data_IF_230672441976
#
_entry.id   IF_230672441976
#
_cell.length_a   1.000
_cell.length_b   1.000
_cell.length_c   1.000
_cell.angle_alpha   90.00
_cell.angle_beta   90.00
_cell.angle_gamma   90.00
#
_symmetry.space_group_name_H-M   'P 1'
#
loop_
_entity.id
_entity.type
_entity.pdbx_description
1 polymer ?
#
# COMPACT_ATOMS: atom_id res chain seq x y z
N UNK A 1 -21.56 -4.86 -13.75
CA UNK A 1 -21.56 -3.89 -13.18
C UNK A 1 -19.95 -3.37 -13.98
N UNK A 2 -19.81 -2.46 -15.15
CA UNK A 2 -18.26 -2.51 -15.45
C UNK A 2 -17.06 -2.53 -14.38
N UNK A 3 -15.91 -3.20 -15.15
CA UNK A 3 -14.70 -3.65 -14.42
C UNK A 3 -14.11 -1.55 -13.51
N UNK A 4 -14.72 -0.60 -14.89
CA UNK A 4 -14.09 1.19 -13.91
C UNK A 4 -15.19 1.33 -13.18
N UNK A 5 -15.60 1.08 -12.10
CA UNK A 5 -16.44 0.85 -11.32
C UNK A 5 -15.72 -0.10 -10.02
N UNK A 6 -14.92 -0.76 -10.39
CA UNK A 6 -14.40 -1.74 -9.34
C UNK A 6 -12.79 -0.99 -8.55
N UNK A 7 -13.09 -0.66 -7.31
CA UNK A 7 -12.04 0.05 -6.21
C UNK A 7 -11.43 -1.44 -5.13
N UNK A 8 -10.19 -1.28 -5.55
CA UNK A 8 -9.68 -2.71 -4.66
C UNK A 8 -8.52 -1.88 -4.17
N UNK A 9 -9.04 -2.04 -2.70
CA UNK A 9 -7.11 -2.26 -1.46
C UNK A 9 -6.55 -3.16 -1.74
N UNK A 10 -5.32 -2.80 -1.58
CA UNK A 10 -4.40 -3.59 -1.94
C UNK A 10 -3.33 -3.43 -0.61
N UNK A 11 -3.56 -4.30 0.54
CA UNK A 11 -3.14 -4.69 1.90
C UNK A 11 -1.80 -6.31 1.79
N UNK A 12 -0.97 -6.09 3.06
CA UNK A 12 -0.34 -7.11 3.45
C UNK A 12 -0.19 -7.73 4.97
N UNK A 13 -0.16 -8.65 5.56
CA UNK A 13 -0.19 -9.24 6.93
C UNK A 13 0.26 -10.28 7.12
N UNK A 14 1.40 -10.72 8.24
CA UNK A 14 2.04 -11.57 8.34
C UNK A 14 2.81 -12.19 7.51
N UNK A 15 3.81 -10.90 6.40
CA UNK A 15 4.76 -11.14 5.32
C UNK A 15 5.66 -12.06 5.98
N UNK A 16 5.90 -12.52 4.63
CA UNK A 16 7.56 -13.31 4.56
C UNK A 16 8.08 -12.94 3.24
N UNK A 17 9.66 -13.56 2.88
CA UNK A 17 10.22 -13.37 1.90
C UNK A 17 9.62 -14.05 0.44
N UNK A 18 8.85 -14.90 1.20
CA UNK A 18 7.92 -15.60 -0.29
C UNK A 18 7.24 -14.46 -0.68
N UNK A 19 6.11 -14.81 0.22
CA UNK A 19 4.87 -13.48 -0.11
C UNK A 19 5.60 -12.40 -0.59
N UNK A 20 6.74 -12.00 -0.39
CA UNK A 20 7.15 -10.67 -1.75
C UNK A 20 7.50 -10.69 -2.34
N UNK A 21 8.16 -11.88 -3.17
CA UNK A 21 8.31 -12.42 -4.32
C UNK A 21 7.49 -13.22 -5.26
N UNK A 22 6.14 -13.40 -4.75
CA UNK A 22 5.26 -14.59 -5.14
C UNK A 22 3.60 -14.02 -4.87
N UNK A 23 3.59 -13.54 -3.76
CA UNK A 23 2.21 -13.12 -3.60
C UNK A 23 1.82 -11.50 -4.10
N UNK A 24 2.81 -10.69 -3.42
CA UNK A 24 2.65 -9.26 -3.74
C UNK A 24 3.18 -8.89 -5.41
N UNK A 25 3.90 -9.39 -6.01
CA UNK A 25 3.37 -9.18 -7.52
C UNK A 25 2.17 -9.80 -7.95
N UNK A 26 2.26 -11.33 -8.13
CA UNK A 26 0.80 -10.90 -8.40
C UNK A 26 -0.65 -10.31 -8.17
N UNK A 27 -0.64 -9.84 -7.65
CA UNK A 27 -1.57 -8.42 -6.74
C UNK A 27 -1.15 -6.94 -7.72
N UNK A 28 0.22 -7.28 -8.19
CA UNK A 28 0.62 -5.71 -8.93
C UNK A 28 0.39 -5.90 -10.40
N UNK A 29 0.48 -7.00 -10.76
CA UNK A 29 0.03 -7.44 -12.08
C UNK A 29 -1.55 -7.13 -12.28
N UNK A 30 -2.38 -7.55 -11.32
CA UNK A 30 -3.80 -8.09 -11.08
C UNK A 30 -3.88 -6.14 -10.80
N UNK A 31 -3.38 -5.51 -10.14
CA UNK A 31 -3.22 -3.93 -9.79
C UNK A 31 -3.47 -3.28 -11.40
N UNK A 32 -2.41 -3.68 -12.38
CA UNK A 32 -1.95 -3.29 -13.63
C UNK A 32 -3.50 -3.74 -14.10
N UNK A 33 -3.52 -4.63 -14.53
CA UNK A 33 -4.72 -5.12 -15.28
C UNK A 33 -5.75 -4.55 -14.88
N UNK A 34 -6.35 -4.14 -13.74
CA UNK A 34 -7.52 -3.33 -13.30
C UNK A 34 -7.64 -1.75 -13.78
N UNK A 35 -6.65 -1.08 -13.52
CA UNK A 35 -6.40 0.13 -14.03
C UNK A 35 -6.40 0.03 -15.44
N UNK A 36 -5.66 -0.22 -16.28
CA UNK A 36 -5.97 -0.27 -17.65
C UNK A 36 -6.99 -0.86 -18.42
N UNK A 37 -8.15 -1.28 -17.66
CA UNK A 37 -9.64 -1.17 -17.56
C UNK A 37 -10.36 -0.31 -17.32
N UNK A 38 -9.70 0.55 -16.87
CA UNK A 38 -10.21 1.88 -16.16
C UNK A 38 -10.61 1.84 -14.70
N UNK A 39 -10.43 0.52 -13.80
CA UNK A 39 -11.01 0.25 -12.36
C UNK A 39 -9.61 1.27 -11.92
N UNK A 40 -9.72 1.11 -10.36
CA UNK A 40 -8.88 1.57 -9.02
C UNK A 40 -8.54 0.61 -8.17
N UNK A 41 -7.09 0.57 -8.17
CA UNK A 41 -6.28 0.30 -6.73
C UNK A 41 -5.84 1.69 -6.10
N UNK A 42 -6.09 0.61 -4.66
CA UNK A 42 -5.29 1.43 -3.72
C UNK A 42 -4.44 0.93 -2.90
N UNK A 43 -3.43 1.37 -3.18
CA UNK A 43 -1.87 0.88 -2.06
C UNK A 43 -1.67 1.70 -0.72
N UNK A 44 -1.95 1.52 0.48
CA UNK A 44 -2.19 2.22 1.83
C UNK A 44 -0.83 1.21 2.58
N UNK A 45 -0.73 1.54 3.73
CA UNK A 45 0.30 1.16 4.75
C UNK A 45 1.76 1.95 4.24
N UNK A 46 1.45 3.53 4.51
CA UNK A 46 2.41 4.20 4.39
C UNK A 46 4.26 3.78 5.28
N UNK A 47 4.03 3.16 6.01
CA UNK A 47 5.68 2.90 6.88
C UNK A 47 6.20 1.66 5.87
N UNK A 48 5.52 0.91 5.54
CA UNK A 48 5.57 -0.50 4.88
C UNK A 48 6.43 0.35 2.95
N UNK A 49 6.44 1.33 2.98
CA UNK A 49 6.67 2.44 1.63
C UNK A 49 8.29 2.68 1.93
N UNK A 50 8.76 2.73 3.00
CA UNK A 50 10.21 3.40 3.77
C UNK A 50 11.34 2.67 2.83
N UNK A 51 11.63 3.04 2.20
CA UNK A 51 12.91 2.69 1.41
C UNK A 51 12.98 1.98 0.33
N UNK A 52 11.27 2.12 -0.48
CA UNK A 52 10.93 2.36 -1.67
C UNK A 52 10.15 3.74 -2.36
N UNK A 53 10.18 4.42 -1.43
CA UNK A 53 9.23 5.97 -1.93
C UNK A 53 9.70 6.31 -3.34
N UNK A 54 10.94 5.95 -3.69
CA UNK A 54 11.02 6.77 -4.56
C UNK A 54 10.97 6.18 -6.23
N UNK A 55 10.28 5.11 -5.88
CA UNK A 55 9.53 4.16 -6.93
C UNK A 55 8.32 4.69 -7.20
N UNK A 56 7.70 4.98 -5.95
CA UNK A 56 6.21 5.65 -6.46
C UNK A 56 6.08 7.01 -6.62
N UNK A 57 7.18 8.19 -6.14
CA UNK A 57 7.35 9.60 -6.34
C UNK A 57 7.69 9.31 -8.40
N UNK A 58 8.72 8.50 -8.50
CA UNK A 58 8.85 8.41 -9.90
C UNK A 58 7.86 7.80 -10.80
N UNK A 59 6.77 7.67 -10.27
CA UNK A 59 5.81 7.04 -11.55
C UNK A 59 4.56 8.18 -10.99
N UNK A 60 4.73 9.43 -10.14
CA UNK A 60 3.74 10.21 -10.38
C UNK A 60 3.18 10.91 -11.74
N UNK A 61 1.94 10.84 -11.58
CA UNK A 61 1.54 11.49 -13.51
C UNK A 61 2.20 13.40 -13.61
N UNK A 62 1.90 13.96 -12.63
CA UNK A 62 2.32 14.99 -12.77
C UNK A 62 2.92 15.67 -11.30
N UNK A 63 3.66 16.51 -11.43
CA UNK A 63 4.58 17.50 -10.50
C UNK A 63 3.34 17.44 -8.97
N UNK A 64 2.16 17.98 -9.05
CA UNK A 64 1.68 18.08 -8.17
C UNK A 64 1.61 16.98 -7.27
N UNK A 65 1.12 16.03 -8.05
CA UNK A 65 1.09 14.36 -7.10
C UNK A 65 2.42 13.87 -6.83
N UNK A 66 3.26 14.33 -7.86
CA UNK A 66 5.24 14.06 -6.64
C UNK A 66 4.96 14.72 -5.67
N UNK A 67 4.72 15.98 -5.37
CA UNK A 67 4.55 17.07 -3.85
C UNK A 67 4.07 15.84 -3.49
N UNK A 68 2.59 15.70 -3.64
CA UNK A 68 2.00 15.02 -2.51
C UNK A 68 2.05 13.55 -2.20
N UNK A 69 2.73 13.27 -2.92
CA UNK A 69 3.44 11.99 -2.25
C UNK A 69 4.69 12.21 -1.77
N UNK A 70 5.58 13.22 -1.59
CA UNK A 70 6.61 13.25 -0.88
C UNK A 70 5.99 13.89 0.44
N UNK A 71 4.93 14.34 0.59
CA UNK A 71 4.47 14.88 1.81
C UNK A 71 3.97 13.78 2.54
N UNK A 72 2.88 12.77 1.92
CA UNK A 72 2.74 11.83 2.49
C UNK A 72 3.82 10.77 2.94
N UNK A 73 5.01 10.29 2.36
CA UNK A 73 5.78 9.76 3.09
C UNK A 73 6.78 10.34 4.09
N UNK A 74 6.88 11.57 4.50
CA UNK A 74 7.54 12.68 5.08
C UNK A 74 6.71 12.70 6.33
N UNK A 75 5.50 13.40 6.16
CA UNK A 75 4.45 13.77 7.20
C UNK A 75 4.44 12.35 8.29
N UNK A 76 4.25 11.00 7.75
CA UNK A 76 3.80 10.14 8.56
C UNK A 76 5.45 9.47 8.76
N UNK A 77 6.81 9.84 8.50
CA UNK A 77 7.85 10.18 9.11
C UNK A 77 7.75 10.84 10.42
N UNK A 78 7.68 11.97 10.29
CA UNK A 78 7.35 12.98 11.13
C UNK A 78 6.32 13.03 12.18
N UNK A 79 5.49 12.07 11.75
CA UNK A 79 4.34 11.38 13.01
C UNK A 79 4.69 10.83 14.05
N UNK A 80 6.04 9.60 13.10
CA UNK A 80 6.65 8.91 14.27
C UNK A 80 7.60 9.47 14.96
N UNK A 81 8.61 10.36 14.80
CA UNK A 81 9.94 11.39 15.61
C UNK A 81 8.68 11.88 16.48
N UNK A 82 7.47 12.67 16.01
CA UNK A 82 7.01 13.57 17.17
C UNK A 82 6.51 12.53 18.21
N UNK A 83 6.10 10.83 18.03
CA UNK A 83 5.80 10.52 18.80
C UNK A 83 6.77 10.00 20.35
N UNK A 84 8.21 9.93 19.61
CA UNK A 84 9.46 9.06 19.97
C UNK A 84 10.00 7.90 19.31
N UNK A 85 9.22 7.57 18.15
CA UNK A 85 8.94 6.53 18.34
C UNK A 85 10.05 6.32 16.30
N UNK A 86 11.03 5.43 16.71
CA UNK A 86 11.75 5.50 15.52
C UNK A 86 11.18 5.05 13.90
N UNK A 87 11.73 5.50 12.90
CA UNK A 87 10.75 5.50 11.70
C UNK A 87 11.56 4.09 11.01
N UNK A 88 12.35 3.33 11.38
CA UNK A 88 13.25 2.14 10.88
C UNK A 88 13.10 0.67 11.51
N UNK A 89 11.85 0.87 12.47
CA UNK A 89 11.31 -0.56 12.84
C UNK A 89 11.03 -1.45 11.94
N UNK A 90 10.61 -1.61 11.11
CA UNK A 90 10.52 -2.40 9.83
C UNK A 90 11.81 -3.15 9.38
N UNK A 91 11.88 -4.63 9.48
CA UNK A 91 10.79 -5.56 9.27
C UNK A 91 10.65 -5.89 10.77
N UNK A 92 9.50 -6.19 11.24
CA UNK A 92 9.29 -6.96 12.66
C UNK A 92 9.46 -8.15 13.00
N UNK A 93 10.08 -8.51 13.92
CA UNK A 93 10.69 -9.72 14.38
C UNK A 93 10.13 -10.72 13.52
N UNK A 94 8.56 -11.14 13.11
CA UNK A 94 8.03 -12.22 12.35
C UNK A 94 8.60 -12.35 11.00
N UNK A 95 8.81 -10.92 10.59
CA UNK A 95 9.08 -10.57 9.20
C UNK A 95 9.99 -11.04 9.32
N UNK A 96 11.13 -10.89 9.87
CA UNK A 96 12.87 -11.04 10.16
C UNK A 96 12.87 -12.36 10.12
N UNK A 97 12.07 -13.72 11.09
CA UNK A 97 12.21 -14.77 11.17
C UNK A 97 11.10 -15.60 9.60
N UNK A 98 10.76 -14.65 8.97
CA UNK A 98 10.16 -15.50 7.49
C UNK A 98 11.01 -14.96 6.33
N UNK A 99 12.26 -14.04 6.69
CA UNK A 99 13.30 -14.55 5.81
C UNK A 99 13.83 -12.95 5.22
N UNK A 100 12.70 -11.82 5.25
CA UNK A 100 12.97 -10.15 5.20
C UNK A 100 14.00 -9.68 5.88
N UNK A 101 14.56 -9.36 5.47
CA UNK A 101 16.29 -8.68 5.88
C UNK A 101 16.35 -7.43 6.55
N UNK A 102 15.94 -6.46 5.63
CA UNK A 102 15.91 -5.15 5.80
C UNK A 102 14.61 -4.49 5.22
N UNK A 103 15.05 -2.90 5.90
CA UNK A 103 14.06 -1.88 5.57
C UNK A 103 13.34 -2.27 3.92
N UNK A 104 14.58 -1.47 3.66
CA UNK A 104 14.29 -1.77 1.79
C UNK A 104 13.98 -2.85 0.97
N UNK A 105 14.21 -3.97 1.44
CA UNK A 105 13.66 -5.73 1.15
C UNK A 105 11.84 -5.82 1.51
N UNK A 106 11.86 -5.47 2.48
CA UNK A 106 10.61 -5.34 3.11
C UNK A 106 9.55 -4.32 2.37
N UNK A 107 10.13 -3.13 2.07
CA UNK A 107 9.50 -2.01 1.64
C UNK A 107 9.16 -2.31 -0.33
N UNK A 108 10.32 -3.08 -0.83
CA UNK A 108 10.59 -3.24 -2.02
C UNK A 108 9.44 -4.55 -2.42
N UNK A 109 9.34 -5.31 -1.08
CA UNK A 109 8.56 -6.41 -1.26
C UNK A 109 6.81 -5.58 -1.11
N UNK A 110 6.80 -4.74 -0.50
CA UNK A 110 5.46 -4.26 -0.27
C UNK A 110 4.40 -3.25 -1.40
N UNK A 111 5.72 -2.91 -1.81
CA UNK A 111 5.45 -1.48 -2.78
C UNK A 111 4.94 -2.34 -4.62
N UNK A 112 5.19 -3.86 -4.40
CA UNK A 112 5.02 -4.47 -5.53
C UNK A 112 3.82 -4.84 -5.82
N UNK A 113 2.61 -4.84 -4.93
CA UNK A 113 1.34 -4.80 -4.68
C UNK A 113 0.91 -3.79 -5.86
N UNK A 114 1.57 -2.48 -5.84
CA UNK A 114 0.40 -1.70 -6.51
C UNK A 114 1.12 -1.54 -8.54
N UNK A 115 1.94 -2.87 -8.93
CA UNK A 115 2.35 -3.05 -10.00
C UNK A 115 3.07 -1.72 -10.55
N UNK A 116 2.65 -1.41 -11.82
CA UNK A 116 3.73 -0.67 -12.41
C UNK A 116 3.18 0.85 -12.94
N UNK A 117 1.65 0.59 -12.85
CA UNK A 117 0.90 1.74 -13.27
C UNK A 117 1.26 3.40 -12.28
N UNK A 118 1.05 4.48 -13.57
CA UNK A 118 1.32 5.50 -12.99
C UNK A 118 0.07 6.24 -12.06
N UNK A 119 0.92 6.80 -10.85
CA UNK A 119 0.34 7.53 -9.45
C UNK A 119 -0.85 8.27 -10.08
N UNK A 120 -1.81 8.34 -9.90
CA UNK A 120 -3.06 9.08 -10.39
C UNK A 120 -3.93 9.69 -9.27
N UNK A 121 -3.86 9.59 -8.02
CA UNK A 121 -4.17 10.07 -6.70
C UNK A 121 -3.49 9.92 -5.66
N UNK A 122 -3.28 10.36 -4.49
CA UNK A 122 -3.13 10.54 -2.93
C UNK A 122 -3.56 10.93 -1.89
N UNK A 123 -3.91 10.18 -1.23
CA UNK A 123 -5.75 10.60 -0.06
C UNK A 123 -4.76 10.39 1.14
N UNK A 124 -5.14 11.35 1.97
CA UNK A 124 -5.17 11.67 3.23
C UNK A 124 -5.82 10.09 4.02
N UNK A 125 -5.69 10.21 5.22
CA UNK A 125 -6.47 9.46 6.08
C UNK A 125 -7.64 10.04 6.32
N UNK A 126 -8.41 9.20 6.12
CA UNK A 126 -10.49 9.57 5.78
C UNK A 126 -10.92 9.76 4.46
N UNK A 127 -9.92 10.23 3.74
CA UNK A 127 -10.22 10.74 2.55
C UNK A 127 -11.20 9.58 1.40
N UNK A 128 -12.40 9.88 0.41
CA UNK A 128 -13.17 9.00 -0.37
C UNK A 128 -12.00 9.14 -1.68
N UNK A 129 -11.89 8.42 -2.10
CA UNK A 129 -11.49 8.30 -3.50
C UNK A 129 -12.64 8.89 -4.33
N UNK A 130 -11.51 10.11 -5.43
CA UNK A 130 -12.41 10.36 -6.63
C UNK A 130 -11.68 10.63 -7.49
N UNK A 131 -10.72 10.10 -8.05
CA UNK A 131 -9.64 9.61 -9.31
C UNK A 131 -9.89 7.84 -9.31
N UNK A 132 -10.07 7.44 -10.88
CA UNK A 132 -9.69 6.26 -11.04
C UNK A 132 -8.19 6.01 -11.22
N UNK A 133 -7.84 4.90 -10.94
CA UNK A 133 -5.82 4.42 -11.47
C UNK A 133 -5.59 4.28 -10.01
N UNK A 134 -4.43 4.06 -10.02
CA UNK A 134 -3.53 3.95 -8.89
C UNK A 134 -3.43 4.84 -8.13
N UNK A 135 -4.36 4.89 -6.91
CA UNK A 135 -4.21 5.67 -5.50
C UNK A 135 -3.00 5.32 -4.62
N UNK A 136 -2.65 6.15 -4.16
CA UNK A 136 -1.72 6.60 -2.35
C UNK A 136 -2.83 6.69 -1.25
N UNK A 137 -2.94 6.23 -0.48
CA UNK A 137 -3.50 6.44 0.95
C UNK A 137 -2.75 6.39 1.80
N UNK A 138 -3.22 7.41 2.74
CA UNK A 138 -2.29 7.43 3.93
C UNK A 138 -2.81 6.78 4.99
N UNK A 139 -2.38 5.39 5.46
CA UNK A 139 -2.82 4.86 6.78
C UNK A 139 -1.42 3.74 7.37
N UNK A 140 -1.48 3.52 8.67
CA UNK A 140 -0.32 3.17 8.94
C UNK A 140 -0.44 1.55 8.63
N UNK A 141 0.54 0.24 8.91
CA UNK A 141 0.59 -1.14 8.69
C UNK A 141 -0.09 -1.57 9.69
N UNK A 142 -0.57 -1.31 10.92
CA UNK A 142 -1.80 -2.45 11.20
C UNK A 142 -2.92 -2.70 10.16
N UNK A 143 -3.16 -3.40 10.31
CA UNK A 143 -3.92 -4.92 9.51
C UNK A 143 -5.71 -3.78 9.76
N UNK A 144 -6.12 -3.91 10.91
CA UNK A 144 -7.24 -3.41 11.03
C UNK A 144 -7.39 -1.85 10.62
N UNK A 145 -6.54 -1.15 11.20
CA UNK A 145 -6.82 0.62 10.77
C UNK A 145 -6.37 0.03 9.43
N UNK A 146 -5.24 0.09 8.87
CA UNK A 146 -5.54 0.16 7.22
C UNK A 146 -6.92 -0.49 6.33
N UNK A 147 -7.09 -1.71 6.74
CA UNK A 147 -7.94 -2.49 5.99
C UNK A 147 -9.58 -0.98 6.05
N UNK A 148 -9.40 -0.78 7.75
CA UNK A 148 -10.66 0.28 7.62
C UNK A 148 -10.38 1.92 6.78
N UNK A 149 -9.59 1.84 6.52
CA UNK A 149 -8.86 3.03 6.17
C UNK A 149 -9.47 2.30 4.37
N UNK A 150 -9.07 1.95 3.98
CA UNK A 150 -9.20 1.25 2.24
C UNK A 150 -10.54 1.50 2.44
N UNK A 151 -11.56 0.40 3.38
CA UNK A 151 -13.07 0.50 3.41
C UNK A 151 -13.51 1.67 3.18
N UNK A 152 -12.92 2.81 3.89
CA UNK A 152 -13.89 4.07 4.29
C UNK A 152 -13.77 5.23 2.89
N UNK A 153 -12.21 5.07 2.26
CA UNK A 153 -11.61 5.57 1.37
C UNK A 153 -12.77 4.81 0.09
N UNK A 154 -13.60 3.97 -0.11
CA UNK A 154 -14.35 3.57 -1.07
C UNK A 154 -14.31 2.21 -1.91
N UNK A 155 -13.13 1.44 -1.10
CA UNK A 155 -13.07 0.04 -1.79
C UNK A 155 -14.40 -0.76 -1.43
N UNK A 156 -14.55 -1.60 -2.76
CA UNK A 156 -15.33 -2.94 -2.18
C UNK A 156 -15.08 -4.29 -2.14
N UNK A 157 -13.56 -4.32 -2.48
CA UNK A 157 -12.93 -5.55 -2.57
C UNK A 157 -11.40 -4.94 -1.39
N UNK A 158 -10.47 -5.42 -0.63
CA UNK A 158 -9.24 -5.76 -0.23
C UNK A 158 -8.74 -6.98 -0.81
N UNK A 159 -7.80 -6.70 -1.42
CA UNK A 159 -6.74 -8.18 -1.56
C UNK A 159 -5.19 -8.38 -0.21
N UNK A 160 -5.64 -9.20 0.19
CA UNK A 160 -4.91 -9.01 1.49
C UNK A 160 -4.11 -10.53 1.19
N UNK A 161 -2.53 -10.25 1.09
CA UNK A 161 -1.56 -11.05 0.82
C UNK A 161 -0.49 -11.49 2.12
N UNK A 162 -0.35 -12.53 2.53
CA UNK A 162 0.45 -13.07 3.78
C UNK A 162 1.22 -13.95 3.02
N UNK A 163 2.08 -14.53 3.84
CA UNK A 163 3.33 -15.26 3.71
C UNK A 163 2.63 -16.38 4.72
N UNK A 164 2.54 -16.01 6.25
CA UNK A 164 2.26 -16.94 6.89
C UNK A 164 0.43 -17.42 7.36
N UNK A 165 -0.32 -16.82 6.90
CA UNK A 165 -1.75 -16.05 6.97
C UNK A 165 -1.84 -15.62 7.91
N UNK A 166 -3.34 -15.16 8.12
CA UNK A 166 -4.01 -14.65 9.13
C UNK A 166 -5.87 -14.92 9.55
N UNK A 167 -6.07 -14.79 10.74
CA UNK A 167 -7.03 -15.17 10.95
C UNK A 167 -7.91 -13.33 10.73
N UNK A 168 -7.27 -12.58 10.21
CA UNK A 168 -7.94 -11.39 10.28
C UNK A 168 -8.82 -11.14 9.40
N UNK A 169 -10.23 -10.72 9.75
CA UNK A 169 -11.27 -10.26 8.63
C UNK A 169 -11.55 -9.06 8.34
N UNK A 170 -11.79 -8.35 7.49
CA UNK A 170 -12.48 -6.93 7.24
C UNK A 170 -14.13 -6.72 6.98
N UNK A 171 -14.51 -5.35 6.70
CA UNK A 171 -15.91 -4.64 6.82
C UNK A 171 -16.12 -5.15 5.37
N UNK A 172 -15.00 -5.16 4.32
CA UNK A 172 -15.37 -5.13 3.22
C UNK A 172 -14.85 -6.78 2.66
N UNK A 173 -15.13 -7.61 1.52
CA UNK A 173 -14.68 -8.75 1.17
C UNK A 173 -12.95 -8.74 0.70
#
# INVERSE_FOLDING_TARGET
>A
VPVSKLRVGLKCGGSDGFSGITANPLVGEFSDWLVAQGGTSILTEVPEMFGAETILMNRCENKELFDKTVHLINDFKEYFLSHGEPVGENPSPGNKAGGISTLEDKALGCTQKCGRAPVSGVLQYGDRLETNGLNLLSAPGNDLVAATALASAGCQLVLFTTGRGTPFGTFVP
#
